data_IF_341549072458
#
_entry.id   IF_341549072458
#
_cell.length_a   1.000
_cell.length_b   1.000
_cell.length_c   1.000
_cell.angle_alpha   90.00
_cell.angle_beta   90.00
_cell.angle_gamma   90.00
#
_symmetry.space_group_name_H-M   'P 1'
#
loop_
_entity.id
_entity.type
_entity.pdbx_description
1 polymer ?
#
# COMPACT_ATOMS: atom_id res chain seq x y z
N UNK A 1 17.88 18.05 -1.95
CA UNK A 1 18.19 17.60 -3.34
C UNK A 1 16.63 16.53 -2.60
N UNK A 2 15.82 16.50 -3.30
CA UNK A 2 14.37 15.34 -3.11
C UNK A 2 14.99 14.18 -3.81
N UNK A 3 15.63 13.41 -3.38
CA UNK A 3 15.99 11.69 -3.85
C UNK A 3 14.82 11.72 -4.07
N UNK A 4 14.91 11.12 -5.39
CA UNK A 4 13.60 10.14 -6.28
C UNK A 4 13.51 9.17 -5.48
N UNK A 5 11.90 8.72 -5.24
CA UNK A 5 11.81 7.63 -4.25
C UNK A 5 11.90 6.58 -5.68
N UNK A 6 12.39 5.54 -5.13
CA UNK A 6 12.81 4.36 -6.53
C UNK A 6 11.97 3.97 -6.60
N UNK A 7 11.45 3.80 -8.02
CA UNK A 7 10.38 3.13 -8.46
C UNK A 7 10.26 1.35 -8.47
N UNK A 8 10.01 0.97 -8.03
CA UNK A 8 10.10 -0.98 -7.43
C UNK A 8 9.30 -1.79 -8.64
N UNK A 9 9.72 -2.23 -10.04
CA UNK A 9 9.38 -3.24 -10.61
C UNK A 9 9.09 -4.46 -10.33
N UNK A 10 7.96 -4.68 -10.19
CA UNK A 10 7.56 -6.64 -9.84
C UNK A 10 6.92 -6.84 -10.45
N UNK A 11 7.04 -8.23 -10.61
CA UNK A 11 5.99 -9.69 -11.33
C UNK A 11 5.43 -9.90 -10.02
N UNK A 12 4.62 -11.36 -9.87
CA UNK A 12 3.58 -11.69 -9.54
C UNK A 12 3.96 -12.65 -8.26
N UNK A 13 3.81 -12.84 -7.09
CA UNK A 13 4.11 -13.07 -5.56
C UNK A 13 4.61 -14.36 -6.05
N UNK A 14 4.14 -15.54 -7.06
CA UNK A 14 4.93 -16.58 -7.07
C UNK A 14 5.89 -16.99 -8.59
N UNK A 15 6.89 -16.15 -8.51
CA UNK A 15 7.65 -15.44 -9.79
C UNK A 15 8.06 -16.36 -10.57
N UNK A 16 8.05 -16.92 -11.81
CA UNK A 16 8.61 -17.54 -12.95
C UNK A 16 9.76 -17.25 -13.49
N UNK A 17 10.06 -17.26 -14.63
CA UNK A 17 11.03 -16.50 -15.38
C UNK A 17 10.37 -15.64 -16.17
N UNK A 18 9.32 -15.36 -16.50
CA UNK A 18 9.51 -14.32 -17.31
C UNK A 18 8.53 -13.67 -16.71
N UNK A 19 8.19 -12.96 -15.15
CA UNK A 19 7.95 -12.66 -14.39
C UNK A 19 9.13 -11.38 -14.20
N UNK A 20 9.78 -12.28 -13.22
CA UNK A 20 11.62 -12.23 -13.45
C UNK A 20 12.13 -11.28 -14.68
N UNK A 21 11.84 -11.98 -15.85
CA UNK A 21 12.45 -11.03 -16.79
C UNK A 21 11.81 -9.82 -17.19
N UNK A 22 10.58 -9.85 -17.36
CA UNK A 22 9.77 -8.69 -17.42
C UNK A 22 9.93 -7.55 -16.59
N UNK A 23 10.33 -7.83 -15.05
CA UNK A 23 10.58 -7.10 -14.02
C UNK A 23 12.32 -6.11 -14.32
N UNK A 24 12.99 -7.15 -14.74
CA UNK A 24 14.31 -6.84 -14.99
C UNK A 24 14.56 -5.88 -16.29
N UNK A 25 13.93 -6.14 -17.56
CA UNK A 25 13.53 -5.28 -18.65
C UNK A 25 12.62 -3.98 -18.12
N UNK A 26 11.87 -4.69 -18.12
CA UNK A 26 11.18 -2.99 -17.75
C UNK A 26 11.63 -2.01 -16.90
N UNK A 27 12.21 -2.67 -15.27
CA UNK A 27 13.06 -1.83 -15.22
C UNK A 27 14.04 -1.27 -15.78
N UNK A 28 14.85 -1.57 -16.45
CA UNK A 28 15.76 -0.94 -17.47
C UNK A 28 15.04 -0.06 -18.52
N UNK A 29 14.14 -0.17 -18.82
CA UNK A 29 13.35 0.60 -19.83
C UNK A 29 12.57 2.04 -19.44
N UNK A 30 12.39 1.70 -18.16
CA UNK A 30 11.84 2.70 -17.42
C UNK A 30 13.31 4.24 -16.90
N UNK A 31 14.03 3.06 -16.56
CA UNK A 31 15.64 3.83 -16.98
C UNK A 31 16.22 4.75 -17.85
N UNK A 32 16.10 4.12 -19.25
CA UNK A 32 16.54 4.36 -20.15
C UNK A 32 15.62 5.33 -20.67
N UNK A 33 14.29 5.26 -21.18
CA UNK A 33 13.24 5.92 -21.58
C UNK A 33 12.93 7.37 -20.93
N UNK A 34 12.89 6.92 -19.39
CA UNK A 34 11.91 7.86 -18.50
C UNK A 34 13.28 8.81 -17.36
N UNK A 35 14.71 8.12 -17.49
CA UNK A 35 15.43 8.67 -16.86
C UNK A 35 14.51 8.51 -15.27
N UNK A 36 13.84 7.22 -14.85
CA UNK A 36 13.00 7.35 -13.63
C UNK A 36 14.48 6.13 -12.66
N UNK A 37 14.46 6.72 -11.84
CA UNK A 37 15.09 5.74 -10.70
C UNK A 37 13.87 4.31 -10.41
N UNK A 38 14.03 3.63 -11.18
CA UNK A 38 13.57 1.85 -11.44
C UNK A 38 14.29 1.21 -11.26
N UNK A 39 14.10 0.29 -10.10
CA UNK A 39 14.91 -1.16 -9.77
C UNK A 39 13.80 -2.14 -9.69
N UNK A 40 14.25 -3.11 -10.51
CA UNK A 40 14.11 -4.58 -10.41
C UNK A 40 13.61 -5.04 -9.29
N UNK A 41 12.73 -6.12 -9.00
CA UNK A 41 12.83 -6.72 -7.73
C UNK A 41 11.75 -8.05 -8.08
N UNK A 42 11.71 -8.70 -6.98
CA UNK A 42 10.95 -9.81 -6.61
C UNK A 42 10.20 -10.12 -5.59
N UNK A 43 9.00 -10.67 -5.71
CA UNK A 43 7.54 -10.78 -4.38
C UNK A 43 8.20 -12.36 -4.23
N UNK A 44 8.51 -13.09 -4.63
CA UNK A 44 8.86 -14.44 -4.06
C UNK A 44 10.24 -15.31 -4.59
N UNK A 45 10.41 -16.56 -4.14
CA UNK A 45 11.39 -17.35 -4.13
C UNK A 45 12.19 -17.02 -5.78
N UNK A 46 12.97 -17.15 -6.20
CA UNK A 46 13.13 -17.86 -7.42
C UNK A 46 13.39 -19.16 -7.26
N UNK A 47 13.22 -19.42 -8.40
CA UNK A 47 12.62 -21.06 -9.38
C UNK A 47 14.60 -21.34 -9.55
N UNK A 48 14.47 -22.73 -9.26
CA UNK A 48 15.82 -23.24 -10.15
C UNK A 48 15.99 -23.21 -11.83
N UNK A 49 14.98 -22.98 -12.00
CA UNK A 49 15.11 -22.66 -13.70
C UNK A 49 15.25 -21.20 -14.07
N UNK A 50 14.83 -20.32 -13.14
CA UNK A 50 15.01 -18.94 -13.10
C UNK A 50 16.58 -18.49 -12.92
N UNK A 51 16.79 -19.34 -11.60
CA UNK A 51 18.36 -18.81 -11.55
C UNK A 51 19.22 -19.41 -12.37
N UNK A 52 19.13 -20.73 -12.98
CA UNK A 52 20.49 -20.86 -14.44
C UNK A 52 19.80 -20.17 -15.14
N UNK A 53 18.90 -19.44 -15.63
CA UNK A 53 18.48 -18.89 -16.75
C UNK A 53 19.47 -17.21 -16.66
N UNK A 54 19.17 -17.09 -15.65
CA UNK A 54 20.12 -15.69 -14.77
C UNK A 54 21.22 -15.99 -15.00
N UNK A 55 21.73 -16.76 -14.35
CA UNK A 55 22.93 -17.43 -14.09
C UNK A 55 23.84 -17.12 -15.78
N UNK A 56 23.29 -18.21 -16.33
CA UNK A 56 23.42 -18.15 -18.20
C UNK A 56 23.50 -16.80 -18.71
N UNK A 57 23.04 -15.69 -18.44
CA UNK A 57 23.19 -14.44 -18.98
C UNK A 57 23.46 -13.91 -18.14
N UNK A 58 24.57 -14.19 -17.32
CA UNK A 58 25.31 -13.00 -16.58
C UNK A 58 24.81 -11.91 -15.75
N UNK A 59 23.55 -12.22 -15.59
CA UNK A 59 22.57 -11.15 -14.52
C UNK A 59 22.46 -12.13 -12.66
N UNK A 60 22.81 -11.05 -12.04
CA UNK A 60 21.84 -11.17 -10.99
C UNK A 60 20.43 -11.41 -10.61
N UNK A 61 19.85 -11.76 -9.19
CA UNK A 61 18.59 -12.03 -9.24
C UNK A 61 17.99 -10.82 -8.73
N UNK A 62 16.90 -10.17 -9.29
CA UNK A 62 15.95 -8.75 -8.48
C UNK A 62 16.27 -9.49 -6.98
N UNK A 63 16.47 -8.33 -6.46
CA UNK A 63 16.35 -8.27 -4.84
C UNK A 63 14.76 -8.40 -4.30
N UNK A 64 14.64 -9.21 -3.15
CA UNK A 64 13.79 -9.33 -2.92
C UNK A 64 12.79 -8.32 -1.66
N UNK A 65 11.25 -7.94 -2.26
CA UNK A 65 10.66 -7.53 -1.72
C UNK A 65 9.75 -7.84 -1.01
N UNK A 66 10.23 -8.20 0.67
CA UNK A 66 9.06 -8.93 1.07
C UNK A 66 7.78 -8.32 1.45
N UNK A 67 7.40 -7.07 1.35
CA UNK A 67 6.32 -6.59 1.68
C UNK A 67 6.02 -4.51 0.63
N UNK A 68 4.99 -4.94 -0.22
CA UNK A 68 4.49 -3.71 -0.68
C UNK A 68 3.58 -4.16 -0.25
N UNK A 69 2.47 -3.95 1.07
CA UNK A 69 1.27 -3.35 1.14
C UNK A 69 1.28 -2.35 1.79
N UNK A 70 0.08 -1.48 1.80
CA UNK A 70 -0.23 -0.23 1.94
C UNK A 70 0.29 -0.04 3.28
N UNK A 71 0.59 1.29 3.88
CA UNK A 71 0.91 1.39 5.20
C UNK A 71 -0.33 2.03 5.62
N UNK A 72 -0.54 2.00 6.99
CA UNK A 72 -1.88 2.59 7.64
C UNK A 72 -1.79 3.90 7.47
N UNK A 73 -1.05 4.49 7.28
CA UNK A 73 -0.91 5.94 6.60
C UNK A 73 -1.15 6.63 5.65
N UNK A 74 -1.03 6.19 4.54
CA UNK A 74 -1.67 6.09 3.65
C UNK A 74 -3.28 5.74 2.57
N UNK A 75 -3.74 4.58 3.62
CA UNK A 75 -4.85 3.96 3.47
C UNK A 75 -6.02 4.35 4.79
N UNK A 76 -5.28 4.92 5.97
CA UNK A 76 -6.12 5.33 7.19
C UNK A 76 -7.03 6.85 6.10
N UNK A 77 -8.19 6.86 6.58
CA UNK A 77 -9.37 8.08 6.30
C UNK A 77 -8.83 8.61 7.55
N UNK A 78 -8.90 10.40 7.76
CA UNK A 78 -9.27 10.72 9.36
C UNK A 78 -10.85 11.27 8.78
N UNK A 79 -11.70 10.94 9.98
CA UNK A 79 -13.04 11.31 9.79
C UNK A 79 -13.63 12.16 10.76
N UNK A 80 -14.14 13.19 10.59
CA UNK A 80 -14.66 14.46 11.62
C UNK A 80 -14.81 13.93 12.97
N UNK A 81 -14.39 14.64 14.04
CA UNK A 81 -14.69 14.14 15.52
C UNK A 81 -16.20 14.81 15.77
N UNK A 82 -16.65 13.56 16.64
CA UNK A 82 -17.79 14.67 17.45
C UNK A 82 -17.37 14.41 18.84
N UNK A 83 -17.95 15.98 19.36
CA UNK A 83 -17.81 15.68 20.79
C UNK A 83 -18.97 14.76 21.61
N UNK A 84 -19.65 14.09 23.01
CA UNK A 84 -19.93 12.96 23.56
C UNK A 84 -21.47 14.19 23.82
N UNK A 85 -21.62 15.41 24.04
CA UNK A 85 -22.24 16.49 24.04
C UNK A 85 -23.26 16.80 23.11
N UNK A 86 -22.75 16.23 21.98
CA UNK A 86 -23.30 17.07 20.36
C UNK A 86 -25.05 15.79 20.14
N UNK A 87 -25.35 16.23 19.49
CA UNK A 87 -27.18 15.64 18.74
C UNK A 87 -26.37 14.21 18.44
N UNK A 88 -27.13 13.60 18.17
CA UNK A 88 -26.70 11.81 17.78
C UNK A 88 -26.91 12.09 16.45
N UNK A 89 -27.80 13.08 15.92
CA UNK A 89 -28.07 13.53 14.08
C UNK A 89 -26.90 13.96 13.83
N UNK A 90 -25.69 14.56 14.12
CA UNK A 90 -24.58 15.11 13.92
C UNK A 90 -23.43 13.95 13.91
N UNK A 91 -23.76 12.73 14.74
CA UNK A 91 -22.49 11.23 14.41
C UNK A 91 -23.85 10.64 13.40
N UNK A 92 -24.95 10.86 13.32
CA UNK A 92 -25.19 9.70 12.11
C UNK A 92 -24.61 10.41 10.47
N UNK A 93 -24.62 12.00 10.80
CA UNK A 93 -24.14 12.41 9.47
C UNK A 93 -22.83 11.90 9.19
N UNK A 94 -22.25 12.50 9.87
CA UNK A 94 -20.49 11.84 9.90
C UNK A 94 -20.29 9.84 9.35
N UNK A 95 -21.40 9.28 10.08
CA UNK A 95 -21.15 7.92 10.04
C UNK A 95 -21.78 7.79 8.56
N UNK A 96 -22.95 8.42 8.01
CA UNK A 96 -23.55 8.32 6.78
C UNK A 96 -22.73 8.33 5.52
N UNK A 97 -22.14 9.95 5.66
CA UNK A 97 -21.36 10.37 4.87
C UNK A 97 -19.74 9.73 4.25
N UNK A 98 -19.30 9.21 5.55
CA UNK A 98 -18.66 8.23 5.64
C UNK A 98 -18.58 6.37 4.93
N UNK A 99 -20.01 6.38 5.00
CA UNK A 99 -20.06 4.78 4.81
C UNK A 99 -19.49 3.48 6.15
N UNK A 100 -19.45 4.48 7.07
CA UNK A 100 -18.29 4.11 8.51
C UNK A 100 -19.66 4.56 9.65
N UNK A 101 -18.53 4.37 10.85
CA UNK A 101 -18.37 5.24 11.85
C UNK A 101 -18.00 6.50 11.80
N UNK A 102 -19.08 7.12 12.89
CA UNK A 102 -18.67 8.40 13.74
C UNK A 102 -17.87 8.30 14.73
N UNK A 103 -16.91 8.79 14.55
CA UNK A 103 -15.75 8.84 15.69
C UNK A 103 -15.84 9.81 17.14
N UNK A 104 -16.51 9.16 18.58
CA UNK A 104 -16.74 10.20 19.59
C UNK A 104 -15.11 10.56 20.17
N UNK A 105 -15.16 11.47 20.49
CA UNK A 105 -13.61 12.19 20.83
C UNK A 105 -14.17 13.08 22.52
N UNK A 106 -13.38 13.06 23.43
CA UNK A 106 -13.15 13.88 24.03
C UNK A 106 -12.75 15.51 23.54
N UNK A 107 -12.65 16.89 24.52
CA UNK A 107 -11.84 18.04 24.00
C UNK A 107 -10.69 18.03 23.70
N UNK A 108 -9.74 17.17 24.41
CA UNK A 108 -8.21 16.66 24.11
C UNK A 108 -8.17 15.93 22.90
N UNK A 109 -9.30 15.62 22.05
CA UNK A 109 -9.03 14.67 20.89
C UNK A 109 -9.05 13.15 21.13
N UNK A 110 -9.50 12.89 22.75
CA UNK A 110 -8.91 11.46 23.17
C UNK A 110 -9.72 10.94 22.78
N UNK A 111 -10.17 9.45 21.38
CA UNK A 111 -11.53 8.63 21.57
C UNK A 111 -12.10 8.22 22.87
N UNK A 112 -13.22 8.77 22.82
CA UNK A 112 -14.09 7.93 23.85
C UNK A 112 -14.94 6.46 23.20
N UNK A 113 -14.97 6.56 21.64
CA UNK A 113 -15.67 5.87 21.37
C UNK A 113 -16.25 5.81 19.47
N UNK A 114 -17.46 5.23 18.96
CA UNK A 114 -17.78 5.18 18.17
C UNK A 114 -19.37 5.34 17.76
N UNK A 115 -20.13 5.94 16.78
CA UNK A 115 -21.36 5.62 16.95
C UNK A 115 -21.66 5.17 15.46
N UNK A 116 -22.30 3.71 15.23
CA UNK A 116 -22.28 3.34 13.85
C UNK A 116 -24.37 3.33 13.66
N UNK A 117 -24.37 2.89 12.47
CA UNK A 117 -25.45 2.47 12.40
C UNK A 117 -26.12 1.41 13.28
N UNK A 118 -25.33 0.37 13.39
CA UNK A 118 -26.05 -0.87 14.07
C UNK A 118 -26.45 0.03 15.58
N UNK A 119 -25.11 0.84 16.13
CA UNK A 119 -25.60 1.51 17.39
C UNK A 119 -26.60 2.33 17.58
N UNK A 120 -27.14 2.58 16.44
CA UNK A 120 -28.72 3.74 16.73
C UNK A 120 -29.82 3.25 16.69
N UNK A 121 -29.98 1.79 15.62
CA UNK A 121 -30.83 1.04 16.09
C UNK A 121 -31.10 -0.25 15.87
N UNK A 122 -30.37 -0.67 17.11
CA UNK A 122 -30.23 -1.70 18.07
C UNK A 122 -29.86 -1.60 19.51
#
# INVERSE_FOLDING_TARGET
MSTLSPVHVIGHLNPDTDAIASAIGYAWLLRERDGLNAIAARAGAVTPQTAWVLKTAGLEAPHFLADASPRFERIARTLPPVLPDRPLREAWAVASASHSGAPIVDADGAPLGMVTGNSVFH
#
